data_IF_032413639291
#
_entry.id   IF_032413639291
#
_cell.length_a   1.000
_cell.length_b   1.000
_cell.length_c   1.000
_cell.angle_alpha   90.00
_cell.angle_beta   90.00
_cell.angle_gamma   90.00
#
_symmetry.space_group_name_H-M   'P 1'
#
loop_
_entity.id
_entity.type
_entity.pdbx_description
1 polymer ?
#
# COMPACT_ATOMS: atom_id res chain seq x y z
N UNK A 1 4.67 11.25 19.87
CA UNK A 1 3.53 11.07 18.84
C UNK A 1 3.42 10.85 17.25
N UNK A 2 3.26 11.74 16.82
CA UNK A 2 3.33 12.23 15.22
C UNK A 2 4.63 12.04 14.43
N UNK A 3 5.82 12.45 14.88
CA UNK A 3 6.58 11.87 14.62
C UNK A 3 7.36 10.75 13.52
N UNK A 4 6.22 9.44 13.83
CA UNK A 4 6.83 8.09 13.29
C UNK A 4 5.72 8.22 12.42
N UNK A 5 4.89 8.78 11.86
CA UNK A 5 4.15 8.95 10.50
C UNK A 5 4.98 9.35 9.44
N UNK A 6 6.00 8.25 9.27
CA UNK A 6 6.70 8.41 7.70
C UNK A 6 5.39 8.17 6.83
N UNK A 7 5.03 9.43 6.16
CA UNK A 7 4.53 9.87 5.08
C UNK A 7 5.15 9.05 4.01
N UNK A 8 4.38 7.21 3.31
CA UNK A 8 4.97 6.90 2.57
C UNK A 8 6.58 6.20 2.92
N UNK A 9 6.71 5.00 2.73
CA UNK A 9 8.05 4.22 3.55
C UNK A 9 8.67 4.05 1.93
N UNK A 10 8.68 5.41 1.22
CA UNK A 10 9.45 5.50 0.33
C UNK A 10 11.38 5.47 0.29
N UNK A 11 11.73 4.68 -0.76
CA UNK A 11 13.29 4.61 -0.74
C UNK A 11 13.95 4.76 -1.77
N UNK A 12 14.52 6.51 -1.69
CA UNK A 12 14.85 6.73 -3.30
C UNK A 12 15.73 5.82 -3.64
N UNK A 13 16.00 5.46 -4.82
CA UNK A 13 17.27 4.48 -5.28
C UNK A 13 17.49 4.48 -6.84
N UNK A 14 18.21 4.05 -7.36
CA UNK A 14 18.52 4.08 -9.10
C UNK A 14 18.36 2.64 -9.32
N UNK A 15 17.86 1.76 -8.80
CA UNK A 15 17.52 0.18 -9.58
C UNK A 15 16.51 0.35 -9.99
N UNK A 16 17.14 -0.95 -11.67
CA UNK A 16 15.81 -1.50 -12.83
C UNK A 16 15.39 -0.98 -11.79
N UNK A 17 14.27 -1.87 -10.96
CA UNK A 17 12.58 -1.82 -10.03
C UNK A 17 12.58 -0.23 -10.26
N UNK A 18 13.39 0.55 -9.59
CA UNK A 18 12.73 1.84 -9.26
C UNK A 18 12.64 3.03 -10.76
N UNK A 19 13.11 2.61 -11.62
CA UNK A 19 13.33 3.18 -12.51
C UNK A 19 12.02 2.44 -13.91
N UNK A 20 11.49 1.75 -13.35
CA UNK A 20 10.08 1.17 -14.06
C UNK A 20 9.02 2.03 -13.88
N UNK A 21 8.16 2.19 -15.07
CA UNK A 21 6.93 2.90 -14.87
C UNK A 21 6.13 2.72 -14.07
N UNK A 22 5.85 3.56 -12.72
CA UNK A 22 4.98 3.19 -11.69
C UNK A 22 3.46 2.99 -12.24
N UNK A 23 2.68 2.89 -13.38
CA UNK A 23 1.86 2.57 -13.78
C UNK A 23 2.40 0.68 -14.07
N UNK A 24 3.51 0.34 -14.72
CA UNK A 24 3.73 -0.82 -14.71
C UNK A 24 4.19 -1.85 -13.24
N UNK A 25 4.48 -1.01 -12.51
CA UNK A 25 4.92 -1.54 -11.11
C UNK A 25 3.30 -1.88 -10.30
N UNK A 26 2.57 -0.99 -10.58
CA UNK A 26 0.98 -0.92 -10.00
C UNK A 26 0.64 -2.19 -10.68
N UNK A 27 0.65 -2.91 -11.88
CA UNK A 27 -0.11 -3.51 -12.60
C UNK A 27 1.01 -5.18 -12.52
N UNK A 28 1.82 -4.87 -12.26
CA UNK A 28 2.75 -6.16 -11.65
C UNK A 28 2.15 -6.60 -10.63
N UNK A 29 1.87 -5.52 -9.54
CA UNK A 29 1.35 -6.03 -8.06
C UNK A 29 0.26 -6.63 -8.30
N UNK A 30 -0.73 -6.28 -9.24
CA UNK A 30 -1.70 -6.84 -8.99
C UNK A 30 -1.56 -8.16 -9.80
N UNK A 31 -0.91 -8.47 -11.04
CA UNK A 31 -0.55 -10.33 -11.18
C UNK A 31 -0.08 -10.37 -10.89
N UNK A 32 0.79 -10.27 -9.93
CA UNK A 32 1.43 -10.66 -8.70
C UNK A 32 0.11 -11.09 -7.51
N UNK A 33 -0.73 -10.31 -7.03
CA UNK A 33 -1.51 -10.96 -6.30
C UNK A 33 -2.68 -12.07 -6.66
N UNK A 34 -2.96 -11.99 -8.24
CA UNK A 34 -3.57 -12.89 -8.92
C UNK A 34 -3.07 -13.90 -8.71
N UNK A 35 -1.86 -13.95 -9.69
CA UNK A 35 -0.56 -15.11 -9.30
C UNK A 35 -0.90 -16.16 -7.70
N UNK A 36 -0.94 -15.73 -6.76
CA UNK A 36 -0.76 -15.73 -5.43
C UNK A 36 -1.67 -16.43 -4.93
N UNK A 37 -3.35 -16.19 -5.52
CA UNK A 37 -4.83 -16.42 -5.36
C UNK A 37 -4.67 -17.96 -6.20
N UNK A 38 -3.89 -17.85 -7.39
CA UNK A 38 -4.00 -18.98 -8.38
C UNK A 38 -3.17 -20.30 -7.54
N UNK A 39 -2.22 -20.25 -7.06
CA UNK A 39 -1.43 -20.97 -6.56
C UNK A 39 -1.89 -21.76 -5.58
N UNK A 40 -2.07 -22.82 -5.54
CA UNK A 40 -2.29 -24.18 -4.38
C UNK A 40 -1.87 -25.12 -4.31
N UNK A 41 -0.17 -25.25 -5.11
CA UNK A 41 0.67 -26.05 -4.83
C UNK A 41 1.94 -25.46 -3.91
N UNK A 42 2.77 -26.25 -3.21
CA UNK A 42 3.87 -25.86 -2.51
C UNK A 42 5.24 -25.38 -3.60
N UNK A 43 4.88 -25.78 -5.12
CA UNK A 43 5.67 -25.81 -6.31
C UNK A 43 5.55 -24.08 -6.96
N UNK A 44 4.27 -23.91 -6.72
CA UNK A 44 3.87 -22.60 -7.31
C UNK A 44 3.79 -21.59 -6.14
N UNK A 45 4.40 -21.91 -5.17
CA UNK A 45 4.30 -20.90 -4.14
C UNK A 45 6.03 -20.48 -3.70
N UNK A 46 6.65 -21.72 -3.99
CA UNK A 46 7.79 -21.61 -4.22
C UNK A 46 8.61 -20.81 -5.26
N UNK A 47 7.47 -20.97 -6.66
CA UNK A 47 8.15 -20.10 -7.62
C UNK A 47 7.77 -18.86 -7.41
N UNK A 48 6.55 -18.17 -6.85
CA UNK A 48 6.26 -17.32 -5.96
C UNK A 48 7.29 -16.33 -5.18
N UNK A 49 7.86 -17.36 -4.32
CA UNK A 49 9.09 -16.71 -3.35
C UNK A 49 9.82 -16.37 -4.38
N UNK A 50 10.28 -17.36 -4.82
CA UNK A 50 11.65 -16.78 -5.61
C UNK A 50 11.41 -15.74 -6.75
N UNK A 51 10.76 -15.78 -7.58
CA UNK A 51 10.29 -14.06 -7.80
C UNK A 51 10.20 -12.99 -6.83
N UNK A 52 9.41 -13.04 -5.51
CA UNK A 52 9.62 -12.07 -4.81
C UNK A 52 11.08 -11.51 -4.28
N UNK A 53 12.11 -13.01 -4.17
CA UNK A 53 13.35 -12.70 -3.61
C UNK A 53 13.89 -12.32 -4.60
N UNK A 54 14.00 -12.24 -6.10
CA UNK A 54 13.96 -11.96 -7.18
C UNK A 54 14.05 -9.59 -6.73
N UNK A 55 12.80 -9.61 -7.21
CA UNK A 55 12.48 -8.46 -7.02
C UNK A 55 13.17 -7.67 -5.55
N UNK A 56 12.88 -7.90 -4.63
CA UNK A 56 13.55 -7.64 -3.28
C UNK A 56 15.26 -7.45 -3.51
N UNK A 57 15.78 -8.55 -3.99
CA UNK A 57 17.41 -8.73 -4.55
C UNK A 57 17.88 -7.61 -5.27
N UNK A 58 17.01 -7.56 -6.90
CA UNK A 58 17.16 -6.18 -7.78
C UNK A 58 17.06 -4.97 -7.07
N UNK A 59 15.71 -4.73 -6.07
CA UNK A 59 15.37 -3.37 -5.98
C UNK A 59 16.53 -2.88 -4.61
N UNK A 60 17.33 -3.67 -4.17
CA UNK A 60 18.73 -3.51 -2.91
C UNK A 60 17.90 -2.99 -1.81
N UNK A 61 16.76 -3.36 -1.59
CA UNK A 61 16.09 -3.26 0.03
C UNK A 61 16.56 -4.42 0.47
N UNK A 62 16.72 -3.45 1.81
CA UNK A 62 17.11 -4.66 2.93
C UNK A 62 16.06 -5.86 3.42
N UNK A 63 16.17 -7.00 3.34
CA UNK A 63 15.16 -7.71 3.58
C UNK A 63 14.68 -7.62 5.46
N UNK A 64 15.41 -7.24 6.78
CA UNK A 64 15.19 -6.34 7.53
C UNK A 64 14.19 -5.79 7.47
N UNK A 65 13.62 -5.06 6.80
CA UNK A 65 12.75 -3.74 6.30
C UNK A 65 11.64 -4.32 6.20
N UNK A 66 11.14 -5.46 5.04
CA UNK A 66 10.28 -5.92 4.58
C UNK A 66 9.96 -7.05 5.95
N UNK A 67 10.96 -7.55 6.80
CA UNK A 67 10.65 -8.49 8.03
C UNK A 67 9.94 -7.53 9.00
N UNK A 68 10.73 -6.66 9.12
CA UNK A 68 9.84 -5.55 10.21
C UNK A 68 8.50 -5.24 10.05
N UNK A 69 8.30 -4.97 8.82
CA UNK A 69 6.53 -4.53 8.30
C UNK A 69 5.86 -5.79 8.77
N UNK A 70 6.40 -7.07 7.99
CA UNK A 70 5.89 -7.87 8.61
C UNK A 70 5.36 -8.24 10.49
N UNK A 71 5.93 -7.48 11.02
CA UNK A 71 5.73 -7.81 12.28
C UNK A 71 4.44 -7.66 13.37
N UNK A 72 3.77 -6.22 12.82
CA UNK A 72 2.71 -5.76 13.08
C UNK A 72 1.56 -7.05 12.66
N UNK A 73 1.71 -7.34 11.28
CA UNK A 73 0.87 -8.10 10.88
C UNK A 73 0.61 -10.21 11.71
N UNK A 74 2.03 -10.02 12.13
CA UNK A 74 2.56 -11.29 12.52
C UNK A 74 1.38 -11.68 13.20
N UNK A 75 0.20 -11.17 14.52
CA UNK A 75 -0.87 -11.18 15.35
C UNK A 75 -1.74 -11.93 13.86
N UNK A 76 -2.54 -11.16 13.10
CA UNK A 76 -3.44 -11.45 11.92
C UNK A 76 -3.02 -13.06 11.41
N UNK A 77 -1.82 -13.28 11.29
CA UNK A 77 -0.88 -14.24 10.44
C UNK A 77 -0.85 -15.47 11.25
N UNK A 78 -0.66 -15.44 12.89
CA UNK A 78 -0.89 -16.69 13.54
C UNK A 78 -2.42 -16.96 13.64
N UNK A 79 -3.20 -15.47 14.12
CA UNK A 79 -4.36 -15.79 13.57
C UNK A 79 -5.35 -16.86 12.91
N UNK A 80 -5.32 -16.36 11.90
CA UNK A 80 -5.35 -16.73 10.26
C UNK A 80 -5.35 -18.14 10.59
N UNK A 81 -3.04 -18.64 10.74
CA UNK A 81 -3.25 -20.04 10.78
C UNK A 81 -4.05 -20.81 11.60
N UNK A 82 -4.04 -20.10 13.28
CA UNK A 82 -4.79 -21.02 14.01
C UNK A 82 -6.23 -21.55 13.66
N UNK A 83 -6.87 -20.54 13.48
CA UNK A 83 -8.33 -20.90 12.75
C UNK A 83 -8.04 -21.71 11.39
N UNK A 84 -7.74 -21.91 10.58
CA UNK A 84 -7.21 -22.72 9.37
C UNK A 84 -6.81 -24.46 9.82
N UNK A 85 -5.85 -24.32 11.32
CA UNK A 85 -5.53 -25.40 11.60
C UNK A 85 -6.84 -26.29 12.17
N UNK A 86 -7.88 -26.21 12.71
CA UNK A 86 -8.86 -26.28 12.94
C UNK A 86 -9.87 -26.71 12.31
N UNK A 87 -10.20 -25.92 10.72
CA UNK A 87 -11.40 -25.64 10.08
C UNK A 87 -11.19 -26.66 8.95
N UNK A 88 -9.95 -27.70 9.14
CA UNK A 88 -9.58 -28.68 7.83
C UNK A 88 -10.78 -29.97 8.42
N UNK A 89 -11.20 -30.19 7.06
CA UNK A 89 -11.73 -31.33 6.55
C UNK A 89 -10.63 -32.52 6.39
N UNK A 90 -11.02 -33.51 6.70
CA UNK A 90 -10.19 -34.94 6.76
C UNK A 90 -10.00 -35.68 8.07
N UNK A 91 -9.23 -36.91 8.00
CA UNK A 91 -8.59 -37.97 9.38
C UNK A 91 -8.56 -37.23 10.36
N UNK A 92 -8.31 -36.83 11.37
CA UNK A 92 -8.11 -36.45 12.43
C UNK A 92 -6.16 -37.19 12.71
N UNK A 93 -5.32 -36.31 12.17
CA UNK A 93 -3.69 -36.95 13.20
C UNK A 93 -3.86 -36.43 14.23
N UNK A 94 -4.42 -35.80 15.32
CA UNK A 94 -5.08 -35.64 17.03
C UNK A 94 -6.25 -34.92 17.37
N UNK A 95 -6.77 -35.77 18.10
CA UNK A 95 -7.59 -35.13 18.45
C UNK A 95 -7.21 -34.87 19.82
N UNK A 96 -7.57 -33.92 20.47
CA UNK A 96 -7.73 -33.22 21.53
C UNK A 96 -8.76 -32.57 22.11
N UNK A 97 -10.09 -33.38 22.77
CA UNK A 97 -10.89 -32.79 23.50
C UNK A 97 -12.20 -32.39 22.16
N UNK A 98 -12.18 -30.87 21.64
CA UNK A 98 -12.87 -30.28 20.79
C UNK A 98 -12.24 -30.12 19.24
N UNK A 99 -10.68 -30.26 19.46
CA UNK A 99 -10.10 -29.61 18.21
C UNK A 99 -9.56 -30.96 17.93
N UNK A 100 -9.97 -30.87 16.49
CA UNK A 100 -9.35 -31.85 15.64
C UNK A 100 -8.44 -31.24 14.65
N UNK A 101 -7.23 -31.37 14.94
CA UNK A 101 -5.93 -31.37 13.95
C UNK A 101 -5.60 -32.47 12.66
N UNK A 102 -6.32 -31.57 11.32
CA UNK A 102 -6.26 -32.42 10.18
C UNK A 102 -5.04 -32.24 9.27
N UNK A 103 -4.52 -32.97 8.37
CA UNK A 103 -3.39 -33.01 8.07
C UNK A 103 -3.79 -31.82 7.13
N UNK A 104 -5.19 -32.10 6.07
CA UNK A 104 -5.25 -30.88 5.64
C UNK A 104 -5.80 -29.20 5.91
N UNK A 105 -6.03 -29.42 7.33
CA UNK A 105 -5.84 -28.18 8.11
C UNK A 105 -4.51 -27.52 8.47
N UNK A 106 -3.57 -28.70 8.25
CA UNK A 106 -2.00 -28.33 8.75
C UNK A 106 -1.78 -27.97 7.16
N UNK A 107 -1.96 -28.47 6.65
CA UNK A 107 -1.41 -27.92 5.06
C UNK A 107 -1.95 -26.76 4.58
N UNK A 108 -3.32 -26.30 4.59
CA UNK A 108 -3.81 -24.72 4.63
C UNK A 108 -3.60 -23.78 5.37
N UNK A 109 -3.35 -24.06 6.46
CA UNK A 109 -2.46 -23.28 7.67
C UNK A 109 -1.25 -22.82 6.96
N UNK A 110 -0.61 -23.44 6.74
CA UNK A 110 1.14 -22.84 5.93
C UNK A 110 0.83 -22.37 4.50
N UNK A 111 -0.19 -22.76 3.97
CA UNK A 111 -0.31 -21.88 2.55
C UNK A 111 -0.62 -20.52 2.90
N UNK A 112 -1.78 -20.22 3.89
CA UNK A 112 -2.54 -18.84 4.20
C UNK A 112 -1.37 -18.17 4.58
N UNK A 113 -0.29 -19.01 5.64
CA UNK A 113 0.91 -18.34 6.00
C UNK A 113 1.48 -17.70 5.03
N UNK A 114 1.98 -18.59 4.28
CA UNK A 114 3.09 -17.89 3.19
C UNK A 114 1.99 -16.90 2.08
N UNK A 115 0.82 -17.14 1.85
CA UNK A 115 0.12 -16.57 1.05
C UNK A 115 -0.28 -15.11 1.45
N UNK A 116 -0.35 -14.73 2.85
CA UNK A 116 -0.35 -13.48 3.32
C UNK A 116 0.84 -12.73 3.39
N UNK A 117 1.88 -13.31 4.32
CA UNK A 117 2.94 -12.85 3.85
C UNK A 117 4.09 -12.32 2.59
N UNK A 118 3.25 -12.91 1.26
CA UNK A 118 3.78 -13.12 0.40
C UNK A 118 3.63 -12.04 -0.24
N UNK A 119 1.65 -11.75 -0.59
CA UNK A 119 1.00 -10.94 -0.23
C UNK A 119 1.47 -9.56 -0.11
N UNK A 120 1.59 -9.41 1.63
CA UNK A 120 2.50 -8.46 2.41
C UNK A 120 3.71 -8.14 1.64
N UNK A 121 4.41 -8.89 1.58
CA UNK A 121 5.85 -8.34 1.18
C UNK A 121 6.22 -7.88 -0.01
N UNK A 122 5.00 -8.23 -1.34
CA UNK A 122 4.93 -7.77 -2.80
C UNK A 122 4.25 -6.71 -2.46
N UNK A 123 3.38 -6.15 -1.67
CA UNK A 123 2.94 -4.81 -2.16
C UNK A 123 3.79 -3.97 -1.25
N UNK A 124 4.32 -4.08 -0.11
CA UNK A 124 5.13 -3.41 0.86
C UNK A 124 6.44 -3.13 -0.49
N UNK A 125 7.14 -3.75 -1.30
CA UNK A 125 7.44 -3.53 -2.62
C UNK A 125 7.46 -2.55 -3.55
N UNK A 126 6.11 -2.26 -3.55
CA UNK A 126 5.03 -1.25 -4.08
C UNK A 126 5.44 -0.02 -3.86
N UNK A 127 5.33 0.20 -2.47
CA UNK A 127 5.37 1.48 -1.43
C UNK A 127 7.13 1.87 -1.30
N UNK A 128 7.61 0.63 -1.32
CA UNK A 128 8.97 1.06 -1.33
C UNK A 128 9.70 2.02 -2.38
N UNK A 129 9.26 1.04 -3.34
CA UNK A 129 9.77 1.51 -4.85
C UNK A 129 9.20 2.52 -5.74
N UNK A 130 8.10 3.13 -5.08
CA UNK A 130 7.04 4.37 -6.04
C UNK A 130 7.03 5.14 -4.78
N UNK A 131 7.22 6.62 -5.37
CA UNK A 131 6.69 7.66 -4.59
C UNK A 131 4.80 7.90 -4.21
N UNK A 132 4.43 8.27 -3.37
CA UNK A 132 3.07 8.79 -3.44
C UNK A 132 2.30 9.53 -4.28
N UNK A 133 3.30 10.26 -4.76
CA UNK A 133 2.81 11.35 -5.76
C UNK A 133 2.66 10.54 -7.06
N UNK A 134 3.71 9.87 -7.41
CA UNK A 134 3.98 9.14 -8.68
C UNK A 134 3.40 7.92 -8.65
N UNK A 135 2.32 7.52 -8.08
CA UNK A 135 1.35 6.45 -7.65
C UNK A 135 0.43 7.10 -8.03
N UNK A 136 -0.12 8.51 -7.56
CA UNK A 136 -0.93 9.53 -7.79
C UNK A 136 -1.29 9.72 -9.78
N UNK A 137 -0.47 9.77 -9.81
CA UNK A 137 0.17 10.23 -11.26
C UNK A 137 -0.39 8.59 -11.85
N UNK A 138 0.44 7.36 -11.91
CA UNK A 138 -0.32 6.52 -12.48
C UNK A 138 -1.54 5.95 -12.33
N UNK A 139 -2.26 6.13 -11.12
CA UNK A 139 -3.70 5.80 -11.00
C UNK A 139 -4.78 6.89 -11.70
N UNK A 140 -4.44 7.94 -12.10
CA UNK A 140 -4.59 8.62 -12.79
C UNK A 140 -5.01 8.43 -14.05
N UNK A 141 -3.50 7.58 -14.83
CA UNK A 141 -3.19 7.38 -16.20
C UNK A 141 -4.08 6.26 -16.56
N UNK A 142 -4.41 5.20 -15.29
CA UNK A 142 -5.01 3.92 -14.93
C UNK A 142 -6.06 3.85 -15.44
N UNK A 143 -6.62 5.29 -14.78
CA UNK A 143 -8.54 5.75 -14.48
C UNK A 143 -8.69 6.11 -15.71
N UNK A 144 -7.72 6.78 -16.72
CA UNK A 144 -7.93 7.43 -17.74
C UNK A 144 -9.44 6.87 -18.43
N UNK A 145 -9.62 5.62 -18.88
CA UNK A 145 -10.64 5.17 -19.87
C UNK A 145 -12.09 5.57 -19.07
N UNK A 146 -12.37 5.57 -17.62
CA UNK A 146 -13.32 6.61 -17.06
C UNK A 146 -13.92 7.44 -17.46
N UNK A 147 -13.06 8.57 -17.79
CA UNK A 147 -13.23 9.85 -17.95
C UNK A 147 -14.31 9.46 -19.07
N UNK A 148 -14.60 8.36 -19.51
CA UNK A 148 -15.76 8.37 -20.73
C UNK A 148 -16.62 7.77 -20.44
N UNK A 149 -17.04 7.42 -18.76
CA UNK A 149 -18.22 7.46 -18.19
C UNK A 149 -18.41 8.69 -17.42
N UNK A 150 -18.01 10.06 -17.70
CA UNK A 150 -17.84 11.42 -16.69
C UNK A 150 -17.37 10.94 -15.56
N UNK A 151 -16.49 10.41 -15.27
CA UNK A 151 -15.71 10.17 -14.21
C UNK A 151 -14.90 11.50 -13.72
N UNK A 152 -14.00 12.10 -12.90
CA UNK A 152 -13.98 13.13 -12.30
C UNK A 152 -12.88 12.88 -11.96
N UNK A 153 -11.86 11.97 -13.00
CA UNK A 153 -10.76 11.25 -12.85
C UNK A 153 -9.31 12.00 -12.93
N UNK A 154 -9.50 13.37 -12.84
CA UNK A 154 -8.88 14.46 -12.81
C UNK A 154 -8.38 15.41 -11.66
N UNK A 155 -9.74 15.51 -11.73
CA UNK A 155 -10.06 16.19 -10.37
C UNK A 155 -9.77 15.53 -9.28
N UNK A 156 -9.77 14.33 -8.88
CA UNK A 156 -9.33 13.40 -7.90
C UNK A 156 -7.96 13.14 -8.09
N UNK A 157 -7.45 12.88 -8.84
CA UNK A 157 -5.86 12.72 -8.93
C UNK A 157 -5.24 14.18 -8.07
N UNK A 158 -6.28 15.29 -8.74
CA UNK A 158 -5.47 16.59 -8.62
C UNK A 158 -5.42 17.04 -6.77
N UNK A 159 -6.80 16.67 -6.19
CA UNK A 159 -7.27 16.24 -4.95
C UNK A 159 -6.25 15.96 -3.96
N UNK A 160 -5.56 14.27 -4.43
CA UNK A 160 -4.90 13.31 -3.82
C UNK A 160 -3.75 14.13 -3.89
N UNK A 161 -2.69 14.75 -5.28
CA UNK A 161 -1.76 15.65 -4.96
C UNK A 161 -1.70 16.90 -4.21
N UNK A 162 -2.67 17.35 -4.34
CA UNK A 162 -2.86 18.72 -3.14
C UNK A 162 -2.51 18.14 -1.65
N UNK A 163 -3.41 17.49 -1.48
CA UNK A 163 -3.52 16.86 -0.19
C UNK A 163 -2.64 15.84 0.76
N UNK A 164 -1.79 15.10 -0.78
CA UNK A 164 -0.94 14.55 0.10
C UNK A 164 0.57 15.69 -0.35
N UNK A 165 0.50 16.69 -1.15
CA UNK A 165 1.40 18.19 -0.45
C UNK A 165 1.03 18.58 0.93
N UNK A 166 -0.10 18.54 1.36
CA UNK A 166 -0.53 19.16 2.37
C UNK A 166 -0.35 18.38 3.68
N UNK A 167 -0.20 17.20 3.89
CA UNK A 167 -0.29 16.50 4.58
C UNK A 167 1.12 16.58 5.51
N UNK A 168 2.64 17.04 5.02
CA UNK A 168 3.52 16.88 6.07
C UNK A 168 3.56 18.87 6.57
N UNK A 169 2.88 19.46 5.77
CA UNK A 169 2.87 21.12 6.90
C UNK A 169 1.94 21.21 7.68
N UNK A 170 0.65 20.21 7.57
CA UNK A 170 -0.44 20.28 8.45
C UNK A 170 0.43 19.14 9.44
N UNK A 171 1.29 18.31 9.93
CA UNK A 171 1.04 17.56 10.52
C UNK A 171 2.57 18.39 11.35
N UNK A 172 3.33 19.70 10.83
CA UNK A 172 4.17 20.50 11.08
C UNK A 172 3.31 21.61 12.28
N UNK A 173 1.97 21.83 11.56
CA UNK A 173 0.69 22.80 12.20
C UNK A 173 0.40 21.95 13.07
N UNK A 174 -0.02 20.95 13.20
CA UNK A 174 -0.22 20.41 14.48
C UNK A 174 0.12 20.32 15.86
N UNK A 175 2.19 19.76 15.36
CA UNK A 175 2.63 19.68 16.42
C UNK A 175 3.13 21.56 17.38
N UNK A 176 3.00 22.26 16.30
CA UNK A 176 3.09 23.81 16.60
C UNK A 176 1.81 24.09 17.73
N UNK A 177 0.45 23.97 16.89
CA UNK A 177 -0.77 24.62 18.04
C UNK A 177 -0.44 23.52 19.32
N UNK A 178 0.08 21.80 19.03
CA UNK A 178 -0.04 21.21 20.34
C UNK A 178 0.54 21.68 20.86
N UNK A 179 1.96 22.03 20.83
CA UNK A 179 2.84 22.78 22.25
C UNK A 179 2.53 23.76 22.34
N UNK A 180 1.90 24.78 21.61
CA UNK A 180 1.19 25.96 22.19
C UNK A 180 0.02 25.55 23.14
N UNK A 181 -0.61 24.81 22.79
CA UNK A 181 -1.84 24.33 23.75
C UNK A 181 -1.77 23.76 25.06
N UNK A 182 -0.18 22.95 25.33
CA UNK A 182 0.70 22.48 25.87
C UNK A 182 0.87 23.59 26.97
N UNK A 183 1.48 24.77 26.33
CA UNK A 183 2.10 25.86 27.31
C UNK A 183 1.22 26.37 28.32
N UNK A 184 -0.20 26.48 26.83
CA UNK A 184 -1.08 27.20 27.76
C UNK A 184 -2.01 26.04 29.14
N UNK A 185 -1.47 25.23 29.68
CA UNK A 185 -2.32 23.89 30.71
C UNK A 185 -2.81 22.76 30.05
N UNK A 186 -2.97 23.38 28.83
CA UNK A 186 -3.40 21.69 28.30
C UNK A 186 -2.91 20.14 28.32
N UNK A 187 -3.54 19.47 28.88
CA UNK A 187 -3.18 18.03 28.91
C UNK A 187 -3.82 17.25 28.13
N UNK A 188 -3.02 16.14 26.87
CA UNK A 188 -3.57 15.58 26.44
C UNK A 188 -3.75 14.08 26.91
N UNK A 189 -2.91 13.85 27.78
CA UNK A 189 -2.55 12.42 28.30
C UNK A 189 -3.59 11.98 29.32
N UNK A 190 -3.87 12.43 29.67
CA UNK A 190 -4.51 12.23 31.43
C UNK A 190 -5.86 11.89 31.13
N UNK A 191 -6.74 11.18 31.78
CA UNK A 191 -8.14 11.00 31.84
C UNK A 191 -8.69 10.01 31.02
N UNK A 192 -10.08 10.17 31.08
CA UNK A 192 -10.95 8.94 30.19
C UNK A 192 -10.80 8.90 28.87
N UNK A 193 -11.06 8.35 27.78
CA UNK A 193 -11.12 8.81 26.10
C UNK A 193 -12.53 9.75 26.51
N UNK A 194 -13.34 9.96 26.98
CA UNK A 194 -14.04 11.58 26.17
C UNK A 194 -13.13 12.62 26.58
N UNK A 195 -12.84 12.78 27.66
CA UNK A 195 -11.66 13.76 28.41
C UNK A 195 -10.67 14.21 27.05
N UNK A 196 -9.61 13.02 26.86
CA UNK A 196 -9.07 13.38 25.68
C UNK A 196 -9.53 13.42 24.49
N UNK A 197 -10.82 13.09 23.91
CA UNK A 197 -11.21 13.65 23.03
C UNK A 197 -11.96 14.99 22.98
N UNK A 198 -12.30 15.34 24.04
CA UNK A 198 -12.85 16.67 24.53
C UNK A 198 -10.97 17.81 23.95
N UNK A 199 -9.83 16.98 24.79
CA UNK A 199 -8.93 17.87 24.88
C UNK A 199 -8.55 18.38 23.24
N UNK A 200 -9.01 17.27 22.56
CA UNK A 200 -8.17 17.41 20.84
C UNK A 200 -9.01 18.63 20.04
N UNK A 201 -10.27 19.22 20.54
CA UNK A 201 -10.72 20.23 19.98
C UNK A 201 -10.34 21.29 19.94
N UNK A 202 -9.61 21.99 21.18
CA UNK A 202 -8.61 23.25 20.99
C UNK A 202 -7.52 23.61 20.02
N UNK A 203 -7.30 21.44 19.46
CA UNK A 203 -6.29 21.45 17.97
C UNK A 203 -6.74 21.42 17.12
N UNK A 204 -7.88 20.91 17.14
CA UNK A 204 -8.94 20.60 15.65
C UNK A 204 -9.03 21.82 15.38
N UNK A 205 -9.72 22.80 15.75
CA UNK A 205 -10.60 24.27 15.67
C UNK A 205 -9.53 24.95 14.92
N UNK A 206 -8.11 25.86 15.34
CA UNK A 206 -7.07 26.57 14.96
C UNK A 206 -6.59 25.81 13.86
N UNK A 207 -6.38 24.20 13.58
CA UNK A 207 -6.32 23.65 12.53
C UNK A 207 -6.92 23.58 11.25
N UNK A 208 -8.35 23.41 11.35
CA UNK A 208 -9.52 23.17 10.44
C UNK A 208 -9.11 25.16 9.78
N UNK A 209 -9.55 26.26 10.71
CA UNK A 209 -9.41 27.17 10.03
C UNK A 209 -7.70 27.62 8.98
N UNK A 210 -7.18 27.04 9.48
CA UNK A 210 -5.79 26.87 8.61
C UNK A 210 -5.70 26.35 7.37
N UNK A 211 -6.66 25.36 7.57
CA UNK A 211 -6.73 24.31 6.28
C UNK A 211 -7.98 25.37 5.54
N UNK A 212 -8.63 25.49 5.41
CA UNK A 212 -9.19 26.92 5.02
C UNK A 212 -9.22 27.70 4.16
N UNK A 213 -7.79 28.38 5.23
CA UNK A 213 -6.99 29.77 4.86
C UNK A 213 -6.46 29.19 3.48
N UNK A 214 -5.80 28.05 3.78
CA UNK A 214 -4.56 27.74 2.83
C UNK A 214 -5.74 26.86 1.47
N UNK A 215 -6.33 26.92 1.94
CA UNK A 215 -7.45 26.04 0.51
C UNK A 215 -7.59 27.21 -0.34
N UNK A 216 -8.23 28.66 0.05
CA UNK A 216 -8.69 29.88 -0.07
C UNK A 216 -7.74 30.59 -1.00
N UNK A 217 -6.45 30.38 -0.24
CA UNK A 217 -5.04 30.88 -0.80
C UNK A 217 -4.58 29.97 -2.05
N UNK A 218 -4.85 28.85 -2.22
CA UNK A 218 -4.38 28.12 -2.95
C UNK A 218 -5.38 28.32 -4.09
N UNK A 219 -6.88 28.32 -4.01
CA UNK A 219 -7.75 28.14 -5.06
C UNK A 219 -7.53 29.95 -6.04
N UNK A 220 -7.42 30.85 -4.67
CA UNK A 220 -7.07 32.28 -5.94
C UNK A 220 -5.64 31.90 -6.42
N UNK A 221 -4.91 31.09 -5.92
CA UNK A 221 -2.94 31.25 -6.59
C UNK A 221 -3.82 30.45 -8.26
N UNK A 222 -4.67 29.40 -8.28
CA UNK A 222 -4.90 28.65 -9.60
C UNK A 222 -6.04 29.70 -10.50
N UNK A 223 -6.26 30.16 -9.51
CA UNK A 223 -7.73 31.70 -10.53
C UNK A 223 -6.58 32.19 -11.23
N UNK A 224 -5.40 32.81 -10.65
CA UNK A 224 -4.87 33.72 -10.75
C UNK A 224 -3.39 33.29 -12.33
N UNK A 225 -3.73 32.61 -12.07
CA UNK A 225 -3.06 31.31 -13.31
C UNK A 225 -3.96 30.47 -13.99
N UNK A 226 -5.36 31.10 -14.55
CA UNK A 226 -6.31 30.46 -15.44
C UNK A 226 -6.51 29.57 -15.26
N UNK A 227 -6.75 28.73 -14.09
CA UNK A 227 -7.14 27.29 -14.23
C UNK A 227 -8.60 26.76 -14.30
N UNK A 228 -8.90 26.32 -15.49
CA UNK A 228 -10.28 26.34 -15.67
C UNK A 228 -10.53 25.01 -15.65
N UNK A 229 -10.19 23.82 -15.08
CA UNK A 229 -10.24 22.43 -15.56
C UNK A 229 -9.20 21.84 -15.76
N UNK A 230 -9.84 20.12 -16.02
CA UNK A 230 -8.53 19.56 -16.75
C UNK A 230 -8.48 19.88 -18.32
N UNK A 231 -9.52 20.43 -18.91
CA UNK A 231 -9.57 20.30 -20.08
C UNK A 231 -8.51 20.94 -20.91
N UNK A 232 -8.09 20.64 -22.17
CA UNK A 232 -6.53 21.10 -22.61
C UNK A 232 -5.46 20.96 -22.23
N UNK A 233 -5.33 20.72 -21.10
CA UNK A 233 -3.86 20.97 -19.83
C UNK A 233 -3.04 19.78 -20.47
N UNK A 234 -1.70 19.95 -20.83
CA UNK A 234 -0.56 19.02 -20.58
C UNK A 234 0.09 18.82 -19.28
N UNK A 235 0.56 17.51 -19.01
CA UNK A 235 1.29 16.97 -17.98
C UNK A 235 2.89 18.12 -18.26
N UNK A 236 3.57 18.46 -17.03
CA UNK A 236 4.87 18.68 -17.35
C UNK A 236 5.49 17.37 -17.24
N UNK A 237 5.14 16.68 -16.57
CA UNK A 237 6.38 15.52 -16.48
C UNK A 237 4.50 14.07 -16.94
N UNK A 238 5.19 13.81 -17.88
CA UNK A 238 4.40 12.86 -18.81
C UNK A 238 5.65 11.43 -18.35
N UNK A 239 4.44 10.69 -17.88
CA UNK A 239 4.68 9.23 -17.76
C UNK A 239 5.39 8.67 -19.16
N UNK A 240 6.03 8.01 -19.28
CA UNK A 240 6.69 7.29 -20.55
C UNK A 240 7.28 5.97 -19.81
N UNK A 241 6.40 4.53 -21.05
CA UNK A 241 7.07 3.52 -21.32
C UNK A 241 8.56 3.26 -21.58
N UNK A 242 9.24 2.57 -21.12
CA UNK A 242 10.83 2.29 -21.22
C UNK A 242 10.98 0.86 -21.43
N UNK A 243 11.59 0.59 -22.66
CA UNK A 243 12.08 -0.59 -22.77
C UNK A 243 12.10 -2.09 -21.51
N UNK A 244 12.16 -1.58 -20.81
CA UNK A 244 12.33 -2.14 -18.79
C UNK A 244 11.16 -2.32 -18.76
N UNK A 245 10.34 -1.94 -19.16
CA UNK A 245 8.57 -1.88 -18.69
C UNK A 245 7.92 -3.11 -19.54
N UNK A 246 8.51 -3.41 -20.95
CA UNK A 246 7.85 -4.28 -21.43
C UNK A 246 8.62 -5.57 -21.08
N UNK A 247 9.57 -5.69 -20.74
CA UNK A 247 10.27 -6.59 -20.09
C UNK A 247 9.92 -7.21 -18.83
N UNK A 248 9.63 -6.28 -17.87
CA UNK A 248 8.48 -6.66 -16.83
C UNK A 248 7.44 -6.87 -16.83
N UNK A 249 7.08 -6.45 -17.82
CA UNK A 249 5.29 -7.04 -18.70
C UNK A 249 5.87 -8.62 -18.47
N UNK A 250 6.45 -8.82 -19.11
CA UNK A 250 6.57 -10.23 -20.12
C UNK A 250 7.01 -10.89 -18.75
N UNK A 251 8.08 -10.36 -18.06
CA UNK A 251 8.40 -11.64 -16.76
C UNK A 251 7.14 -11.51 -15.87
N UNK A 252 6.26 -10.95 -15.63
CA UNK A 252 4.66 -11.08 -15.06
C UNK A 252 4.25 -11.53 -15.85
N UNK A 253 3.78 -11.89 -17.06
CA UNK A 253 2.71 -12.46 -17.85
C UNK A 253 3.35 -14.06 -17.84
N UNK A 254 5.05 -14.39 -17.81
CA UNK A 254 5.23 -15.91 -17.65
C UNK A 254 5.26 -16.21 -16.89
N UNK A 255 5.57 -15.80 -15.44
CA UNK A 255 4.95 -15.99 -13.94
C UNK A 255 3.42 -16.59 -13.85
N UNK A 256 2.98 -15.86 -14.50
CA UNK A 256 0.88 -15.85 -14.30
C UNK A 256 0.78 -17.20 -14.97
N UNK A 257 1.19 -17.17 -16.11
CA UNK A 257 1.14 -18.32 -17.28
C UNK A 257 1.88 -19.67 -16.29
N UNK A 258 3.03 -19.72 -16.02
CA UNK A 258 3.68 -20.81 -15.44
C UNK A 258 2.44 -21.06 -14.19
N UNK A 259 2.10 -20.24 -13.78
CA UNK A 259 0.79 -20.63 -12.66
C UNK A 259 -0.43 -21.30 -13.00
N UNK A 260 -0.82 -21.01 -14.18
CA UNK A 260 -1.65 -21.60 -14.62
C UNK A 260 -1.28 -23.27 -14.66
N UNK A 261 -0.23 -23.29 -15.70
CA UNK A 261 0.20 -24.67 -16.03
C UNK A 261 0.46 -25.56 -14.73
N UNK A 262 1.12 -24.80 -13.77
CA UNK A 262 1.38 -25.86 -12.62
C UNK A 262 -0.24 -26.29 -12.05
N UNK A 263 -0.78 -25.14 -12.20
CA UNK A 263 -2.15 -25.59 -11.28
C UNK A 263 -2.82 -26.37 -12.77
N UNK A 264 -2.58 -26.77 -13.77
CA UNK A 264 -3.43 -27.75 -14.69
C UNK A 264 -2.63 -28.72 -14.47
N UNK A 265 -1.51 -29.04 -14.30
CA UNK A 265 -0.98 -30.34 -13.87
C UNK A 265 -0.87 -30.98 -12.47
N UNK A 266 -1.43 -30.11 -11.47
CA UNK A 266 -1.76 -30.40 -10.01
C UNK A 266 -0.22 -30.14 -9.73
N UNK A 267 0.52 -29.47 -9.96
CA UNK A 267 1.93 -29.35 -9.10
C UNK A 267 2.05 -28.15 -8.27
#
# INVERSE_FOLDING_TARGET
MLKDVTLGQYFPGDTPIHRLDPRTKLLLVIVYIVALFVAKWFVSYALAAIFLAAVIAISRIRLKVVLKNLKPLLFIILLTAFLNLFYGQGEPIAQFWIFKITKSGLENAIFMVLRISMLVAGTFMLTYTTSPIALTDALESLLSPLKKLHAPVHELSMMMCIALRFIPTLIEETDKIMAAQKARGADFESGNLLRRAKALVPILVPLFISAFRRADELATAMECRCYHGGEGRTKLSELQYHRCDFAAFAVGALLLAAMFVLRHFGL
#
